data_IF_864162201559
#
_entry.id   IF_864162201559
#
_cell.length_a   1.000
_cell.length_b   1.000
_cell.length_c   1.000
_cell.angle_alpha   90.00
_cell.angle_beta   90.00
_cell.angle_gamma   90.00
#
_symmetry.space_group_name_H-M   'P 1'
#
loop_
_entity.id
_entity.type
_entity.pdbx_description
1 polymer ?
#
# COMPACT_ATOMS: atom_id res chain seq x y z
N UNK A 1 3.71 4.47 -3.09
CA UNK A 1 4.46 3.81 -3.75
C UNK A 1 3.21 2.94 -4.86
N UNK A 2 3.87 3.29 -6.14
CA UNK A 2 2.41 2.59 -6.97
C UNK A 2 3.21 0.81 -6.57
N UNK A 3 2.28 0.10 -7.22
CA UNK A 3 2.30 -1.42 -7.06
C UNK A 3 3.60 -1.88 -7.89
N UNK A 4 4.24 -3.19 -7.88
CA UNK A 4 5.64 -3.46 -8.13
C UNK A 4 4.87 -4.26 -9.63
N UNK A 5 3.58 -4.52 -9.61
CA UNK A 5 2.74 -5.12 -11.05
C UNK A 5 1.86 -4.07 -10.88
N UNK A 6 1.64 -4.25 -12.90
CA UNK A 6 0.32 -3.74 -13.56
C UNK A 6 -1.24 -4.58 -12.91
N UNK A 7 -1.07 -6.01 -12.59
CA UNK A 7 -2.08 -6.79 -12.90
C UNK A 7 -1.71 -8.01 -11.95
N UNK A 8 -2.57 -8.49 -10.95
CA UNK A 8 -2.34 -9.33 -9.78
C UNK A 8 -2.12 -9.12 -8.60
N UNK A 9 -1.38 -9.80 -7.90
CA UNK A 9 -0.78 -9.52 -6.43
C UNK A 9 0.70 -9.16 -6.48
N UNK A 10 0.87 -8.00 -6.10
CA UNK A 10 2.06 -7.38 -6.28
C UNK A 10 2.80 -6.60 -4.40
N UNK A 11 3.62 -5.92 -4.85
CA UNK A 11 4.38 -5.21 -3.60
C UNK A 11 4.79 -3.66 -3.81
N UNK A 12 4.38 -3.22 -2.57
CA UNK A 12 4.32 -1.53 -2.40
C UNK A 12 5.05 -0.79 -1.39
N UNK A 13 6.09 -0.20 -1.58
CA UNK A 13 6.67 0.36 -0.28
C UNK A 13 6.19 1.24 0.16
N UNK A 14 6.06 1.50 1.90
CA UNK A 14 5.14 2.54 2.30
C UNK A 14 6.10 3.48 3.33
N UNK A 15 5.69 4.48 3.52
CA UNK A 15 6.61 5.33 4.63
C UNK A 15 6.12 5.20 5.83
N UNK A 16 6.94 4.35 6.72
CA UNK A 16 6.92 4.12 8.20
C UNK A 16 7.82 5.20 9.37
N UNK A 17 6.52 6.05 9.97
CA UNK A 17 7.16 7.54 10.35
C UNK A 17 7.24 6.68 11.87
N UNK A 18 7.63 7.33 12.82
CA UNK A 18 7.34 7.05 13.81
C UNK A 18 6.80 8.52 14.88
N UNK A 19 5.79 8.09 15.52
CA UNK A 19 5.09 9.34 16.09
C UNK A 19 4.77 8.96 17.49
N UNK A 20 4.37 10.19 18.46
CA UNK A 20 3.68 9.74 19.69
C UNK A 20 3.15 11.11 19.85
N UNK A 21 1.89 10.59 20.57
CA UNK A 21 0.89 11.58 21.18
C UNK A 21 1.09 12.22 22.02
N UNK A 22 0.93 13.61 22.45
CA UNK A 22 1.17 14.37 23.52
C UNK A 22 -0.26 14.46 24.31
N UNK A 23 -0.12 14.33 25.47
CA UNK A 23 -1.65 14.76 26.21
C UNK A 23 -2.87 15.79 25.95
N UNK A 24 -2.45 16.29 25.45
CA UNK A 24 -2.99 17.62 23.95
C UNK A 24 -3.15 17.15 23.27
N UNK A 25 -3.01 15.91 22.34
CA UNK A 25 -3.77 15.41 21.06
C UNK A 25 -2.40 15.59 20.07
N UNK A 26 -1.17 16.58 20.70
CA UNK A 26 -0.44 16.87 19.23
C UNK A 26 0.52 15.70 19.18
N UNK A 27 0.55 15.29 18.00
CA UNK A 27 1.37 13.96 17.11
C UNK A 27 2.84 15.59 16.99
N UNK A 28 3.62 14.35 17.75
CA UNK A 28 5.22 14.61 16.90
C UNK A 28 6.26 13.77 16.12
N UNK A 29 6.57 14.02 15.21
CA UNK A 29 7.80 12.66 15.26
C UNK A 29 8.95 12.68 15.68
N UNK A 30 8.93 11.21 16.11
CA UNK A 30 10.19 10.84 16.73
C UNK A 30 11.65 10.42 15.89
N UNK A 31 12.65 10.24 16.49
CA UNK A 31 13.81 9.81 15.62
C UNK A 31 13.41 8.40 15.51
N UNK A 32 13.92 7.33 14.83
CA UNK A 32 14.14 5.59 14.38
C UNK A 32 14.35 5.28 16.16
N UNK A 33 15.48 5.60 16.55
CA UNK A 33 16.03 5.04 17.88
C UNK A 33 15.27 5.29 19.12
N UNK A 34 14.51 5.77 18.91
CA UNK A 34 13.61 6.67 20.53
C UNK A 34 11.90 5.69 19.70
N UNK A 35 12.07 4.85 18.99
CA UNK A 35 10.96 4.14 18.95
C UNK A 35 10.44 3.03 19.72
N UNK A 36 9.32 2.91 20.17
CA UNK A 36 9.42 1.93 21.30
C UNK A 36 8.85 0.75 20.00
N UNK A 37 9.38 -0.74 20.57
CA UNK A 37 8.74 -1.92 19.57
C UNK A 37 9.87 -1.91 17.98
N UNK A 38 9.37 -3.22 17.97
CA UNK A 38 9.89 -3.17 16.16
C UNK A 38 9.22 -2.20 15.18
N UNK A 39 10.66 -2.24 13.87
CA UNK A 39 10.09 -1.41 13.19
C UNK A 39 8.66 -2.29 12.36
N UNK A 40 8.18 -1.42 11.88
CA UNK A 40 7.13 -2.51 10.93
C UNK A 40 7.30 -2.32 9.42
N UNK A 41 7.30 -3.44 8.67
CA UNK A 41 7.26 -3.86 7.78
C UNK A 41 7.23 -2.75 6.56
N UNK A 42 8.03 -2.05 5.74
CA UNK A 42 7.89 -1.44 4.93
C UNK A 42 7.54 -1.58 3.40
N UNK A 43 7.51 -2.99 3.15
CA UNK A 43 6.72 -3.07 2.16
C UNK A 43 5.26 -3.46 2.95
N UNK A 44 4.77 -3.75 1.82
CA UNK A 44 3.08 -4.00 2.11
C UNK A 44 2.57 -4.85 0.36
N UNK A 45 2.01 -5.68 0.32
CA UNK A 45 1.07 -6.33 -0.66
C UNK A 45 0.34 -5.17 -0.90
N UNK A 46 0.14 -5.13 -2.26
CA UNK A 46 -1.44 -4.93 -3.27
C UNK A 46 -1.62 -5.65 -4.30
N UNK A 47 -3.18 -5.15 -4.28
CA UNK A 47 -3.83 -6.36 -5.58
C UNK A 47 -4.01 -5.04 -6.23
N UNK A 48 -3.99 -5.53 -7.54
CA UNK A 48 -4.52 -4.94 -8.57
C UNK A 48 -5.68 -5.82 -9.34
N UNK A 49 -5.74 -5.41 -10.86
CA UNK A 49 -6.93 -6.40 -11.16
C UNK A 49 -6.24 -7.39 -12.12
N UNK A 50 -6.95 -8.49 -11.61
CA UNK A 50 -6.16 -10.13 -12.45
C UNK A 50 -5.76 -10.24 -13.65
N UNK A 51 -4.69 -10.32 -13.73
CA UNK A 51 -3.76 -10.74 -15.26
C UNK A 51 -5.03 -11.29 -16.01
N UNK A 52 -5.33 -11.23 -17.21
CA UNK A 52 -5.46 -11.63 -18.55
C UNK A 52 -4.51 -12.85 -18.92
N UNK A 53 -4.97 -13.54 -19.68
CA UNK A 53 -4.08 -14.88 -20.81
C UNK A 53 -2.73 -14.10 -21.05
N UNK A 54 -3.32 -13.00 -21.77
CA UNK A 54 -2.06 -12.28 -22.71
C UNK A 54 -0.95 -11.49 -21.58
N UNK A 55 -1.03 -11.57 -20.32
CA UNK A 55 0.26 -11.19 -19.49
C UNK A 55 -0.80 -9.41 -18.83
N UNK A 56 -1.64 -9.07 -19.73
CA UNK A 56 -1.62 -7.37 -19.65
C UNK A 56 -3.55 -7.62 -18.15
N UNK A 57 -3.24 -6.23 -17.92
CA UNK A 57 -4.80 -5.75 -16.69
C UNK A 57 -5.86 -6.59 -17.27
N UNK A 58 -6.40 -6.79 -16.16
CA UNK A 58 -7.99 -7.32 -16.78
C UNK A 58 -8.37 -5.72 -16.42
N UNK A 59 -8.45 -5.02 -17.90
CA UNK A 59 -9.33 -3.81 -17.33
C UNK A 59 -10.55 -4.32 -17.48
N UNK A 60 -11.49 -4.36 -16.49
CA UNK A 60 -13.12 -4.41 -16.10
C UNK A 60 -13.48 -3.06 -17.19
N UNK A 61 -13.25 -3.35 -18.65
CA UNK A 61 -14.29 -2.76 -19.59
C UNK A 61 -15.36 -3.08 -18.87
N UNK A 62 -16.76 -3.08 -17.55
CA UNK A 62 -17.66 -3.48 -17.63
C UNK A 62 -18.34 -2.87 -19.37
N UNK A 63 -18.74 -4.22 -19.93
CA UNK A 63 -19.39 -3.85 -21.42
C UNK A 63 -21.18 -4.08 -20.27
N UNK A 64 -21.56 -2.85 -20.06
CA UNK A 64 -22.61 -2.61 -20.09
C UNK A 64 -23.43 -3.47 -21.34
N UNK A 65 -23.86 -4.97 -21.32
CA UNK A 65 -24.17 -5.58 -22.10
C UNK A 65 -26.03 -4.90 -21.78
N UNK A 66 -26.76 -4.11 -22.61
CA UNK A 66 -28.07 -4.14 -22.67
C UNK A 66 -28.34 -2.66 -21.66
N UNK A 67 -29.33 -2.01 -22.59
CA UNK A 67 -30.41 -1.89 -23.09
C UNK A 67 -31.37 -2.78 -21.87
#
# INVERSE_FOLDING_TARGET
>A
SECSVMCGTGTRTRQVKCETTSLNNQSYQLSSPLCPGLKPKVLRQCHTPDCSEDGTSKLSYILSENY
#
